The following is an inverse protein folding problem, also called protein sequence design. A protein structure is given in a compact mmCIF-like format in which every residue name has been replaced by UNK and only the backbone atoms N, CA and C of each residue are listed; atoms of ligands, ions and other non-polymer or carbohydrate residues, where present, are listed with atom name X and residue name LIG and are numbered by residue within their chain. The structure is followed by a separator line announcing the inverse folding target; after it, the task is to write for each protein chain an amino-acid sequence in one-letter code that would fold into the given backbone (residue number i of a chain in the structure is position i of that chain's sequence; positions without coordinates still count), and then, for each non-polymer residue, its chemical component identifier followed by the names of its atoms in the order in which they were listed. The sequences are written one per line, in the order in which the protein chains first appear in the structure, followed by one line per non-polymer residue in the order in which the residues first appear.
data_IF_909488267114
#
_entry.id   IF_909488267114
#
_cell.length_a   1.000
_cell.length_b   1.000
_cell.length_c   1.000
_cell.angle_alpha   90.00
_cell.angle_beta   90.00
_cell.angle_gamma   90.00
#
_symmetry.space_group_name_H-M   'P 1'
#
loop_
_entity.id
_entity.type
_entity.pdbx_description
1 polymer ?
#
# COMPACT_ATOMS: atom_id res chain seq x y z
N UNK A 1 -23.10 2.43 -21.76
CA UNK A 1 -23.20 3.57 -20.94
C UNK A 1 -21.67 3.72 -20.70
N UNK A 2 -20.41 4.60 -21.32
CA UNK A 2 -19.36 5.07 -20.64
C UNK A 2 -19.16 5.94 -19.27
N UNK A 3 -18.54 4.66 -18.84
CA UNK A 3 -18.40 5.29 -16.85
C UNK A 3 -17.12 5.94 -17.84
N UNK A 4 -17.24 7.62 -17.75
CA UNK A 4 -16.16 8.25 -18.05
C UNK A 4 -15.22 7.97 -16.30
N UNK A 5 -13.90 7.34 -16.53
CA UNK A 5 -13.27 7.63 -15.68
C UNK A 5 -13.38 8.66 -14.34
N UNK A 6 -13.56 8.93 -13.06
CA UNK A 6 -13.20 10.00 -12.34
C UNK A 6 -12.15 9.64 -12.24
N UNK A 7 -11.07 10.76 -12.64
CA UNK A 7 -9.56 11.12 -12.71
C UNK A 7 -8.82 10.81 -11.25
N UNK A 8 -7.95 10.26 -10.48
CA UNK A 8 -7.62 9.99 -9.53
C UNK A 8 -7.13 11.27 -9.50
N UNK A 9 -6.68 12.02 -7.81
CA UNK A 9 -6.42 12.90 -7.53
C UNK A 9 -5.21 13.71 -8.50
N UNK A 10 -4.69 14.68 -8.36
CA UNK A 10 -3.46 15.34 -8.81
C UNK A 10 -2.48 14.93 -7.81
N UNK A 11 -1.33 14.96 -7.76
CA UNK A 11 -0.12 15.06 -7.00
C UNK A 11 0.10 16.39 -6.15
N UNK A 12 -0.60 17.64 -7.01
CA UNK A 12 -0.31 18.37 -6.60
C UNK A 12 -1.56 19.16 -5.52
N UNK A 13 -3.01 18.06 -5.95
CA UNK A 13 -4.10 18.32 -4.87
C UNK A 13 -3.83 17.19 -3.53
N UNK A 14 -3.01 16.47 -3.77
CA UNK A 14 -2.46 15.41 -2.40
C UNK A 14 -1.82 16.01 -1.78
N UNK A 15 -0.55 16.67 -2.66
CA UNK A 15 0.34 17.58 -1.76
C UNK A 15 -0.60 18.76 -0.72
N UNK A 16 -1.62 19.44 -1.45
CA UNK A 16 -2.30 20.43 -0.79
C UNK A 16 -2.77 20.05 0.98
N UNK A 17 -3.41 18.71 0.82
CA UNK A 17 -3.89 18.04 1.71
C UNK A 17 -3.03 17.84 3.03
N UNK A 18 -1.95 17.18 2.33
CA UNK A 18 -1.01 17.39 3.46
C UNK A 18 -0.20 18.50 3.99
N UNK A 19 -0.12 19.26 3.16
CA UNK A 19 0.49 20.32 3.49
C UNK A 19 -0.70 21.34 4.59
N UNK A 20 -1.85 21.45 4.02
CA UNK A 20 -2.75 21.74 4.92
C UNK A 20 -2.98 20.88 6.75
N UNK A 21 -2.76 19.69 6.10
CA UNK A 21 -2.75 18.79 7.85
C UNK A 21 -1.41 19.02 8.42
N UNK A 22 -0.58 19.81 8.05
CA UNK A 22 1.02 19.73 8.70
C UNK A 22 0.89 21.28 9.26
N UNK A 23 0.58 22.58 8.13
CA UNK A 23 0.44 23.65 8.77
C UNK A 23 -0.11 23.46 10.10
N UNK A 24 -1.29 23.02 10.61
CA UNK A 24 -2.05 22.67 12.29
C UNK A 24 -0.98 22.39 12.98
N UNK A 25 0.21 21.50 12.35
CA UNK A 25 0.69 20.92 13.25
C UNK A 25 2.14 20.86 13.32
N UNK A 26 3.01 21.51 13.70
CA UNK A 26 4.20 22.04 13.81
C UNK A 26 5.07 21.10 14.36
N UNK A 27 4.68 19.98 15.00
CA UNK A 27 5.57 19.27 15.42
C UNK A 27 5.70 17.94 14.97
N UNK A 28 5.07 17.86 13.26
CA UNK A 28 5.41 16.95 12.54
C UNK A 28 6.08 18.04 10.99
N UNK A 29 7.02 18.89 11.54
CA UNK A 29 8.02 19.45 10.63
C UNK A 29 9.03 18.47 10.80
N UNK A 30 9.62 18.04 8.99
CA UNK A 30 10.46 17.24 8.73
C UNK A 30 10.14 15.72 9.44
N UNK A 31 9.10 15.12 10.14
CA UNK A 31 8.57 14.16 10.46
C UNK A 31 7.83 13.69 9.21
N UNK A 32 6.48 14.45 8.61
CA UNK A 32 5.89 14.90 7.12
C UNK A 32 6.72 15.19 6.13
N UNK A 33 6.52 14.56 5.24
CA UNK A 33 7.11 15.60 4.09
C UNK A 33 5.41 15.41 2.77
N UNK A 34 4.92 16.61 3.27
CA UNK A 34 3.63 16.61 2.54
C UNK A 34 3.86 16.90 0.72
N UNK A 35 4.94 17.17 0.58
CA UNK A 35 5.09 17.27 -1.07
C UNK A 35 6.02 15.74 -1.46
N UNK A 36 6.77 15.29 -0.58
CA UNK A 36 7.05 13.89 -1.16
C UNK A 36 6.13 12.88 -1.45
N UNK A 37 5.75 12.89 -2.82
CA UNK A 37 4.71 11.52 -3.33
C UNK A 37 5.51 10.62 -4.11
N UNK A 38 6.10 9.43 -3.46
CA UNK A 38 6.80 8.83 -4.21
C UNK A 38 6.13 7.64 -5.32
N UNK A 39 4.54 7.78 -5.14
CA UNK A 39 3.61 6.95 -5.87
C UNK A 39 3.49 7.84 -7.68
N UNK A 40 3.59 9.22 -7.19
CA UNK A 40 3.67 10.38 -8.61
C UNK A 40 5.03 10.33 -9.09
N UNK A 41 6.28 10.62 -8.30
CA UNK A 41 7.61 10.61 -8.54
C UNK A 41 8.25 9.14 -8.94
N UNK A 42 7.72 8.17 -8.93
CA UNK A 42 7.89 6.68 -9.61
C UNK A 42 7.20 6.65 -10.66
N UNK A 43 6.33 7.07 -11.17
CA UNK A 43 5.20 7.00 -12.08
C UNK A 43 4.20 6.25 -12.03
N UNK A 44 4.08 5.82 -11.12
CA UNK A 44 3.08 4.50 -10.80
C UNK A 44 1.86 4.01 -11.24
N UNK A 45 0.75 5.44 -11.65
CA UNK A 45 -0.27 5.32 -12.80
C UNK A 45 0.34 5.37 -14.25
N UNK A 46 1.39 5.17 -14.63
CA UNK A 46 1.86 5.12 -16.03
C UNK A 46 1.91 3.32 -16.44
N UNK A 47 1.90 2.70 -15.00
CA UNK A 47 1.49 1.40 -14.84
C UNK A 47 0.30 0.78 -14.62
N UNK A 48 -1.15 1.36 -14.03
CA UNK A 48 -2.12 1.19 -14.12
C UNK A 48 -3.02 0.50 -14.80
N UNK A 49 -3.11 -0.51 -14.71
CA UNK A 49 -4.30 -1.37 -15.59
C UNK A 49 -5.10 -0.47 -15.92
N UNK A 50 -5.42 -0.57 -17.15
CA UNK A 50 -7.47 -0.05 -17.41
C UNK A 50 -8.59 -0.76 -16.57
N UNK A 51 -8.15 -1.48 -16.10
CA UNK A 51 -9.44 -2.12 -14.88
C UNK A 51 -7.86 -3.07 -13.64
N UNK A 52 -8.79 -2.57 -12.25
CA UNK A 52 -8.05 -3.04 -11.46
C UNK A 52 -9.08 -3.97 -11.00
N UNK A 53 -8.30 -5.59 -10.77
CA UNK A 53 -8.69 -6.89 -9.93
C UNK A 53 -8.45 -6.57 -8.80
N UNK A 54 -7.51 -5.88 -7.99
CA UNK A 54 -7.20 -6.77 -6.65
C UNK A 54 -6.70 -4.94 -6.46
N UNK A 55 -6.96 -3.98 -5.45
CA UNK A 55 -6.18 -3.21 -5.22
C UNK A 55 -5.41 -3.44 -3.69
N UNK A 56 -4.41 -3.64 -3.64
CA UNK A 56 -3.46 -3.35 -2.15
C UNK A 56 -3.35 -2.23 -1.95
N UNK A 57 -3.67 -2.39 -0.09
CA UNK A 57 -3.37 -0.91 0.17
C UNK A 57 -2.19 -1.35 1.29
N UNK A 58 -1.26 -0.60 1.19
CA UNK A 58 -0.02 -0.17 2.26
C UNK A 58 -0.29 1.18 3.57
N UNK A 59 0.69 0.58 4.17
CA UNK A 59 0.59 1.99 5.09
C UNK A 59 1.11 3.31 4.86
N UNK A 60 2.28 2.86 4.21
CA UNK A 60 2.84 4.50 4.10
C UNK A 60 4.31 4.20 3.17
N UNK A 61 5.26 5.81 2.25
CA UNK A 61 6.28 4.85 1.85
C UNK A 61 7.62 4.95 2.67
N UNK A 62 8.55 4.54 2.19
CA UNK A 62 10.00 4.28 2.84
C UNK A 62 9.95 5.23 2.93
N UNK A 63 10.75 5.87 4.22
CA UNK A 63 11.54 7.02 4.50
C UNK A 63 13.24 7.35 4.35
N UNK A 64 13.75 6.00 3.93
CA UNK A 64 15.15 6.11 3.50
C UNK A 64 15.27 5.34 1.83
N UNK A 65 15.99 6.06 1.49
CA UNK A 65 17.18 5.37 0.73
C UNK A 65 18.47 4.71 1.03
N UNK A 66 18.49 3.22 0.84
CA UNK A 66 19.79 2.69 1.95
C UNK A 66 19.84 3.09 3.01
N UNK A 67 20.94 3.96 2.84
CA UNK A 67 21.38 4.80 4.90
C UNK A 67 20.88 5.69 4.47
N UNK A 68 20.81 6.72 3.57
CA UNK A 68 19.93 7.90 4.03
C UNK A 68 18.58 8.48 3.52
N UNK A 69 18.58 9.27 4.48
CA UNK A 69 16.60 9.89 4.82
C UNK A 69 16.44 10.25 2.94
N UNK A 70 15.28 10.03 2.92
CA UNK A 70 14.70 10.86 1.67
C UNK A 70 14.22 12.31 2.07
N UNK A 71 14.70 13.28 0.58
CA UNK A 71 14.43 14.91 1.27
C UNK A 71 13.63 15.24 0.00
N UNK A 72 13.64 14.52 -1.32
CA UNK A 72 12.78 15.10 -2.37
C UNK A 72 12.42 14.26 -3.73
N UNK A 73 12.06 14.17 -4.79
CA UNK A 73 11.44 13.62 -5.47
C UNK A 73 12.44 12.79 -6.06
N UNK A 74 13.45 13.45 -6.67
CA UNK A 74 14.76 12.50 -7.52
C UNK A 74 15.38 11.27 -6.99
N UNK A 75 15.29 11.45 -4.71
CA UNK A 75 15.37 10.35 -4.05
C UNK A 75 14.50 8.64 -4.12
N UNK A 76 13.60 9.42 -4.50
CA UNK A 76 12.20 8.60 -4.92
C UNK A 76 12.74 7.35 -6.17
N UNK A 77 13.86 7.81 -7.39
CA UNK A 77 14.35 7.24 -8.54
C UNK A 77 15.41 6.46 -7.91
N UNK A 78 16.39 6.61 -7.24
CA UNK A 78 17.23 5.93 -6.76
C UNK A 78 17.13 4.73 -6.25
N UNK A 79 18.27 3.73 -7.04
CA UNK A 79 18.00 2.56 -6.91
C UNK A 79 18.15 1.64 -5.53
N UNK A 80 18.56 3.03 -4.63
CA UNK A 80 18.42 2.28 -2.95
C UNK A 80 17.16 2.55 -3.00
N UNK A 81 16.43 2.81 -3.27
CA UNK A 81 14.84 3.77 -2.98
C UNK A 81 13.79 2.39 -2.75
N UNK A 82 13.79 1.38 -1.73
CA UNK A 82 12.47 0.44 -1.75
C UNK A 82 11.16 0.25 -1.67
N UNK A 83 11.01 1.87 -2.37
CA UNK A 83 9.60 2.13 -2.89
C UNK A 83 8.88 0.83 -3.58
N UNK A 84 7.63 0.68 -3.42
CA UNK A 84 7.20 -0.67 -4.62
C UNK A 84 7.06 -0.18 -6.08
N UNK A 85 7.01 0.95 -6.48
CA UNK A 85 7.14 0.94 -7.69
C UNK A 85 8.27 1.90 -8.36
N UNK A 86 9.14 1.84 -7.26
CA UNK A 86 10.74 1.98 -8.31
C UNK A 86 11.21 1.36 -8.96
N UNK A 87 11.13 0.63 -9.93
CA UNK A 87 11.47 -0.39 -11.17
C UNK A 87 13.07 -0.20 -11.50
N UNK A 88 14.08 1.16 -10.72
CA UNK A 88 15.10 0.62 -10.75
C UNK A 88 15.44 0.36 -9.39
N UNK A 89 14.87 -0.67 -8.42
CA UNK A 89 15.35 -0.60 -7.13
C UNK A 89 15.80 -2.50 -7.08
N UNK A 90 17.18 -2.46 -6.85
CA UNK A 90 17.96 -3.93 -7.31
C UNK A 90 17.68 -4.41 -5.91
N UNK A 91 16.73 -5.43 -5.73
CA UNK A 91 16.99 -6.24 -4.81
C UNK A 91 18.06 -7.02 -4.54
N UNK A 92 19.03 -7.37 -3.70
CA UNK A 92 20.25 -7.98 -4.06
C UNK A 92 19.33 -9.14 -3.65
N UNK A 93 19.63 -10.10 -4.83
CA UNK A 93 18.93 -12.10 -4.37
C UNK A 93 19.62 -12.52 -2.88
N UNK A 94 19.16 -12.67 -2.43
CA UNK A 94 19.74 -13.50 -1.20
C UNK A 94 19.00 -15.03 -1.22
N UNK A 95 19.78 -15.33 -2.13
CA UNK A 95 19.47 -17.03 -1.83
C UNK A 95 19.87 -17.96 -0.86
N UNK A 96 18.38 -18.98 0.01
CA UNK A 96 18.27 -18.98 1.17
C UNK A 96 17.40 -18.30 1.87
N UNK A 97 16.39 -16.98 1.63
CA UNK A 97 16.44 -16.45 2.43
C UNK A 97 15.14 -16.56 3.00
N UNK A 98 15.04 -16.60 4.18
CA UNK A 98 13.57 -17.37 4.81
C UNK A 98 12.48 -16.95 4.71
N UNK A 99 11.27 -16.99 4.82
CA UNK A 99 9.95 -16.47 4.46
C UNK A 99 9.96 -14.95 5.09
N UNK A 100 8.84 -14.00 4.09
CA UNK A 100 8.51 -12.74 4.49
C UNK A 100 10.32 -12.43 4.62
N UNK A 101 11.63 -12.38 4.14
CA UNK A 101 12.61 -11.81 4.58
C UNK A 101 13.03 -10.20 4.01
N UNK A 102 12.41 -10.40 3.13
CA UNK A 102 12.94 -8.98 1.84
C UNK A 102 11.40 -7.95 1.78
N UNK A 103 11.92 -7.39 0.96
CA UNK A 103 11.20 -5.98 1.26
C UNK A 103 9.34 -6.21 0.36
N UNK A 104 9.14 -5.26 1.10
CA UNK A 104 6.98 -5.64 0.41
C UNK A 104 6.95 -5.81 -0.67
N UNK A 105 7.77 -5.36 -2.04
CA UNK A 105 7.28 -5.83 -3.31
C UNK A 105 7.96 -7.20 -3.69
N UNK A 106 9.33 -7.58 -3.26
CA UNK A 106 9.59 -8.80 -3.57
C UNK A 106 9.01 -10.31 -2.75
N UNK A 107 8.41 -9.72 -1.64
CA UNK A 107 7.96 -10.85 -0.76
C UNK A 107 6.05 -10.67 -1.49
N UNK A 108 5.35 -9.86 -2.15
CA UNK A 108 4.24 -9.69 -2.49
C UNK A 108 4.48 -10.11 -4.11
N UNK A 109 5.41 -9.93 -5.11
CA UNK A 109 5.99 -10.59 -6.08
C UNK A 109 6.08 -12.64 -5.74
N UNK A 110 6.73 -13.50 -4.72
CA UNK A 110 6.93 -13.91 -4.37
C UNK A 110 5.41 -15.11 -3.73
N UNK A 111 4.75 -14.44 -3.14
CA UNK A 111 3.17 -14.35 -2.85
C UNK A 111 2.69 -14.75 -3.64
N UNK A 112 2.47 -13.88 -5.15
CA UNK A 112 1.87 -13.97 -6.24
C UNK A 112 2.03 -14.93 -7.08
N UNK A 113 2.98 -15.71 -6.70
CA UNK A 113 3.98 -16.17 -7.86
C UNK A 113 4.24 -15.90 -9.45
N UNK A 114 4.52 -14.87 -9.15
CA UNK A 114 5.09 -13.52 -10.15
C UNK A 114 6.91 -14.25 -10.28
N UNK A 115 6.97 -14.78 -11.31
CA UNK A 115 8.28 -15.42 -11.54
C UNK A 115 9.40 -13.93 -12.88
N UNK A 116 9.34 -12.52 -12.88
CA UNK A 116 9.94 -11.64 -13.57
C UNK A 116 11.49 -11.87 -12.95
N UNK A 117 11.88 -11.76 -13.70
CA UNK A 117 13.87 -11.87 -13.70
C UNK A 117 14.15 -10.48 -13.01
N UNK A 118 13.44 -9.13 -12.78
CA UNK A 118 13.82 -8.24 -12.70
C UNK A 118 12.38 -7.32 -11.82
N UNK A 119 12.84 -6.43 -11.26
CA UNK A 119 11.74 -5.71 -10.01
C UNK A 119 11.21 -5.18 -11.53
N UNK A 120 11.30 -4.42 -12.68
CA UNK A 120 10.50 -4.20 -13.77
C UNK A 120 9.57 -5.23 -14.25
N UNK A 121 9.81 -5.97 -14.33
CA UNK A 121 9.02 -7.33 -14.95
C UNK A 121 8.20 -7.90 -14.41
N UNK A 122 8.66 -7.95 -12.68
CA UNK A 122 7.41 -8.35 -12.21
C UNK A 122 6.12 -6.92 -12.00
N UNK A 123 6.89 -5.90 -11.83
CA UNK A 123 5.82 -4.73 -11.83
C UNK A 123 5.12 -4.42 -12.84
N UNK A 124 5.52 -4.98 -14.04
CA UNK A 124 4.76 -4.87 -15.76
C UNK A 124 3.79 -6.41 -15.39
N UNK A 125 4.41 -7.64 -14.63
CA UNK A 125 3.14 -8.91 -14.40
C UNK A 125 2.35 -8.43 -13.60
N UNK A 126 3.12 -7.88 -12.34
CA UNK A 126 2.22 -7.64 -11.19
C UNK A 126 0.39 -6.38 -12.03
N UNK A 127 0.87 -5.13 -12.62
CA UNK A 127 0.53 -4.05 -13.35
C UNK A 127 -0.92 -4.92 -14.44
N UNK A 128 -1.03 -6.07 -14.69
CA UNK A 128 -1.71 -6.81 -15.55
C UNK A 128 -2.95 -7.17 -14.78
N UNK A 129 -3.27 -7.19 -13.54
CA UNK A 129 -4.60 -7.40 -12.81
C UNK A 129 -4.42 -6.46 -11.29
N UNK A 130 -3.68 -6.39 -10.83
CA UNK A 130 -2.61 -5.87 -9.63
C UNK A 130 -2.89 -4.04 -9.32
N UNK A 131 -3.38 -3.52 -8.52
CA UNK A 131 -2.65 -1.71 -8.15
C UNK A 131 -2.39 -1.75 -6.98
N UNK A 132 -1.40 -0.86 -6.05
CA UNK A 132 -0.94 -0.99 -5.03
C UNK A 132 -0.81 0.87 -4.47
N UNK A 133 -1.59 0.77 -3.82
CA UNK A 133 -1.11 2.32 -2.65
C UNK A 133 -1.31 2.27 -1.29
N UNK A 134 -0.40 3.67 -0.85
CA UNK A 134 -0.76 3.69 0.51
C UNK A 134 -1.65 4.25 1.22
N UNK A 135 -2.14 4.32 2.21
CA UNK A 135 -2.91 4.49 3.50
C UNK A 135 -2.62 5.85 3.56
N UNK A 136 -1.35 6.54 3.88
CA UNK A 136 -0.54 7.81 4.23
C UNK A 136 0.37 7.77 2.87
N UNK A 137 0.32 8.33 1.29
CA UNK A 137 0.59 8.57 0.45
C UNK A 137 2.25 9.36 0.27
N UNK A 138 2.29 10.58 1.35
CA UNK A 138 3.64 10.93 1.47
C UNK A 138 4.33 10.34 2.32
N UNK A 139 5.80 10.75 2.25
CA UNK A 139 6.57 10.11 2.94
C UNK A 139 6.57 10.79 4.48
N UNK A 140 6.74 9.37 5.87
CA UNK A 140 6.67 9.84 6.68
C UNK A 140 7.89 9.38 7.53
N UNK A 141 8.62 10.15 7.91
CA UNK A 141 9.99 9.87 8.86
C UNK A 141 9.76 8.68 9.91
N UNK A 142 9.42 8.00 10.52
CA UNK A 142 9.79 6.56 10.74
C UNK A 142 10.98 6.81 11.97
N UNK A 143 12.24 7.37 11.97
CA UNK A 143 12.71 7.60 12.79
C UNK A 143 12.93 9.19 13.58
N UNK A 144 12.50 9.26 13.12
CA UNK A 144 11.85 10.66 14.14
C UNK A 144 10.60 10.25 14.17
N UNK A 145 9.61 10.13 14.46
CA UNK A 145 8.33 9.73 15.21
C UNK A 145 7.84 7.91 14.55
N UNK A 146 7.72 7.16 15.63
CA UNK A 146 7.72 5.81 15.23
C UNK A 146 6.37 5.62 14.51
N UNK A 147 5.26 5.84 14.84
CA UNK A 147 4.02 5.65 14.67
C UNK A 147 3.18 6.73 14.10
N UNK A 148 2.61 6.59 12.75
CA UNK A 148 1.57 7.40 11.94
C UNK A 148 0.38 7.79 12.98
N UNK A 149 -0.01 8.76 13.32
CA UNK A 149 -0.79 9.16 14.04
C UNK A 149 -2.19 9.08 13.40
N UNK A 150 -3.47 8.58 14.41
CA UNK A 150 -4.47 7.74 13.76
C UNK A 150 -5.17 9.31 12.85
N UNK A 151 -5.00 10.14 13.33
CA UNK A 151 -5.68 11.50 12.66
C UNK A 151 -4.90 11.95 11.25
N UNK A 152 -3.68 11.69 10.90
CA UNK A 152 -3.22 11.62 9.74
C UNK A 152 -3.63 10.70 9.19
N UNK A 153 -3.97 9.04 9.70
CA UNK A 153 -4.39 8.27 8.49
C UNK A 153 -5.83 8.38 8.23
N UNK A 154 -7.13 9.40 9.09
CA UNK A 154 -8.20 9.08 9.03
C UNK A 154 -8.01 10.44 7.97
N UNK A 155 -7.46 11.53 8.20
CA UNK A 155 -7.72 12.55 7.17
C UNK A 155 -7.03 12.15 5.63
N UNK A 156 -6.00 11.23 5.51
CA UNK A 156 -5.91 10.66 4.35
C UNK A 156 -6.67 9.47 3.51
N UNK A 157 -7.31 8.80 4.58
CA UNK A 157 -8.45 7.75 4.47
C UNK A 157 -9.44 8.84 3.46
N UNK A 158 -9.99 9.77 3.99
CA UNK A 158 -11.28 10.56 3.78
C UNK A 158 -11.16 11.66 2.81
N UNK A 159 -9.91 12.23 2.67
CA UNK A 159 -9.42 13.18 1.47
C UNK A 159 -8.67 12.28 0.84
N UNK A 160 -8.03 11.11 0.71
CA UNK A 160 -7.42 11.04 -0.19
C UNK A 160 -7.37 9.35 -0.73
N UNK A 161 -7.46 8.27 -0.31
CA UNK A 161 -7.56 6.74 -0.34
C UNK A 161 -8.88 6.80 -1.00
N UNK A 162 -9.85 7.14 -0.25
CA UNK A 162 -11.84 6.80 -0.08
C UNK A 162 -11.93 7.42 -1.71
N UNK A 163 -11.75 8.80 -2.46
CA UNK A 163 -11.85 9.40 -3.56
C UNK A 163 -11.09 8.29 -4.85
N UNK A 164 -9.80 7.93 -4.00
CA UNK A 164 -8.87 7.04 -5.06
C UNK A 164 -9.57 5.45 -5.59
N UNK A 165 -9.85 5.24 -3.89
CA UNK A 165 -10.39 3.59 -4.12
C UNK A 165 -11.98 3.81 -5.18
N UNK A 166 -13.06 4.72 -5.07
CA UNK A 166 -13.83 4.91 -5.52
C UNK A 166 -13.88 5.49 -7.06
N UNK A 167 -12.29 5.92 -7.69
CA UNK A 167 -11.89 6.59 -9.43
C UNK A 167 -11.36 4.52 -9.52
N UNK A 168 -10.61 4.22 -8.78
CA UNK A 168 -10.00 2.94 -9.27
C UNK A 168 -11.27 1.91 -9.73
N UNK A 169 -11.79 1.95 -8.79
CA UNK A 169 -13.40 1.37 -8.85
C UNK A 169 -12.56 -0.38 -9.00
N UNK A 170 -11.85 -1.13 -7.75
CA UNK A 170 -11.42 -2.20 -7.74
C UNK A 170 -12.60 -3.28 -7.84
N UNK A 171 -11.87 -4.78 -8.23
CA UNK A 171 -13.18 -6.00 -7.62
C UNK A 171 -12.76 -6.04 -6.47
N UNK A 172 -11.90 -6.23 -5.84
CA UNK A 172 -11.42 -6.51 -4.36
C UNK A 172 -10.42 -5.62 -3.92
N UNK A 173 -10.08 -5.09 -2.76
CA UNK A 173 -9.37 -4.84 -1.92
C UNK A 173 -8.91 -5.69 -1.22
N UNK A 174 -7.46 -6.00 -0.99
CA UNK A 174 -6.54 -5.81 -0.07
C UNK A 174 -5.73 -5.04 1.00
N UNK A 175 -6.03 -5.60 2.59
CA UNK A 175 -5.02 -4.52 3.38
C UNK A 175 -3.96 -4.84 3.95
N UNK A 176 -3.08 -4.58 4.07
CA UNK A 176 -1.75 -4.94 4.37
C UNK A 176 -1.20 -4.72 5.42
N UNK A 177 -1.82 -4.99 6.46
CA UNK A 177 -1.47 -4.40 8.39
C UNK A 177 -2.41 -3.94 8.68
N UNK A 178 -2.32 -2.87 9.57
CA UNK A 178 -3.11 -2.06 10.44
C UNK A 178 -3.09 -0.84 10.39
N UNK A 179 -2.28 0.04 9.75
CA UNK A 179 -2.73 1.15 8.82
C UNK A 179 -3.83 1.12 7.47
N UNK A 180 -3.30 -0.05 7.10
CA UNK A 180 -4.36 -0.28 6.17
C UNK A 180 -5.37 -0.66 6.60
N UNK A 181 -6.18 -1.34 7.64
CA UNK A 181 -7.13 -1.50 8.29
C UNK A 181 -8.07 -0.34 8.93
N UNK A 182 -7.04 0.74 9.12
CA UNK A 182 -7.70 1.78 10.37
C UNK A 182 -7.91 2.79 9.24
N UNK A 183 -7.51 2.65 7.90
CA UNK A 183 -7.53 3.47 6.54
C UNK A 183 -9.22 3.13 6.19
N UNK A 184 -9.23 2.35 6.10
CA UNK A 184 -10.17 1.27 5.26
C UNK A 184 -11.38 1.23 6.31
N UNK A 185 -11.44 1.22 7.63
CA UNK A 185 -12.19 1.78 8.83
C UNK A 185 -12.90 3.16 8.81
N UNK A 186 -12.59 3.97 7.85
CA UNK A 186 -12.73 5.52 7.73
C UNK A 186 -13.61 5.92 6.36
N UNK A 187 -13.64 4.92 5.77
CA UNK A 187 -14.21 4.37 4.46
C UNK A 187 -15.02 3.83 3.94
N UNK A 188 -16.43 4.06 3.23
CA UNK A 188 -17.67 3.24 3.24
C UNK A 188 -17.59 2.67 2.25
N UNK A 189 -18.01 1.55 1.79
CA UNK A 189 -18.72 1.01 2.66
C UNK A 189 -17.72 -0.03 3.78
N UNK A 190 -16.79 -0.01 3.52
CA UNK A 190 -15.50 -0.88 4.57
C UNK A 190 -16.01 -0.31 5.82
N UNK A 191 -15.51 0.50 6.09
CA UNK A 191 -15.81 1.17 7.64
C UNK A 191 -17.09 0.63 8.53
N UNK A 192 -18.64 0.51 7.59
CA UNK A 192 -19.34 -0.60 8.40
C UNK A 192 -19.27 -2.24 8.69
N UNK A 193 -18.61 -2.80 7.61
CA UNK A 193 -17.58 -4.14 7.28
C UNK A 193 -16.94 -4.50 8.50
N UNK A 194 -15.90 -3.16 8.76
CA UNK A 194 -15.06 -3.15 9.45
C UNK A 194 -15.50 -3.40 10.97
N UNK A 195 -16.33 -3.02 11.57
CA UNK A 195 -17.13 -2.56 12.43
C UNK A 195 -16.86 -3.13 13.88
N UNK A 196 -15.96 -2.96 14.85
CA UNK A 196 -15.98 -3.98 15.87
C UNK A 196 -14.70 -4.70 15.64
N UNK A 197 -13.95 -4.28 14.95
CA UNK A 197 -12.67 -4.93 14.69
C UNK A 197 -11.20 -4.16 14.94
N UNK A 198 -10.29 -4.43 16.08
CA UNK A 198 -9.40 -3.44 16.63
C UNK A 198 -8.04 -4.09 15.63
N UNK A 199 -7.85 -5.07 15.20
CA UNK A 199 -6.46 -5.22 15.01
C UNK A 199 -6.46 -6.10 13.82
N UNK A 200 -5.57 -6.49 12.55
CA UNK A 200 -5.75 -7.12 11.72
C UNK A 200 -5.07 -8.70 11.88
N UNK A 201 -4.61 -8.42 12.60
CA UNK A 201 -4.10 -10.09 13.51
C UNK A 201 -4.68 -10.71 14.39
N UNK A 202 -5.93 -9.92 14.78
CA UNK A 202 -7.05 -10.64 15.98
C UNK A 202 -8.31 -10.88 14.69
N UNK A 203 -8.52 -10.90 13.68
CA UNK A 203 -9.79 -11.34 12.83
C UNK A 203 -9.47 -12.38 12.48
N UNK A 204 -10.32 -13.34 13.25
CA UNK A 204 -10.66 -14.60 13.10
C UNK A 204 -10.98 -15.20 11.77
N UNK A 205 -10.09 -16.50 11.75
CA UNK A 205 -10.54 -16.78 10.05
C UNK A 205 -11.94 -16.88 8.97
N UNK A 206 -12.53 -17.48 9.76
CA UNK A 206 -14.46 -16.80 9.10
C UNK A 206 -14.73 -15.51 9.23
N UNK A 207 -14.55 -14.63 10.07
CA UNK A 207 -14.16 -13.42 9.79
C UNK A 207 -13.94 -12.86 8.75
N UNK A 208 -12.90 -13.12 8.17
CA UNK A 208 -11.61 -12.52 6.83
C UNK A 208 -12.39 -13.59 5.99
N UNK A 209 -12.81 -14.75 6.05
CA UNK A 209 -13.65 -15.35 4.52
C UNK A 209 -14.99 -14.64 4.52
N UNK A 210 -15.75 -14.37 5.54
CA UNK A 210 -17.23 -13.71 5.39
C UNK A 210 -16.40 -12.08 4.62
N UNK A 211 -16.14 -11.62 5.10
CA UNK A 211 -15.09 -10.10 4.65
C UNK A 211 -14.78 -10.11 3.20
N UNK A 212 -14.20 -11.25 2.77
CA UNK A 212 -13.74 -11.56 1.51
C UNK A 212 -15.13 -11.75 0.20
N UNK A 213 -15.54 -12.84 0.74
CA UNK A 213 -17.03 -13.19 -0.05
C UNK A 213 -18.00 -11.89 -0.42
N UNK A 214 -18.07 -11.46 1.43
CA UNK A 214 -19.20 -10.54 1.41
C UNK A 214 -19.30 -8.83 0.85
N UNK A 215 -18.14 -8.72 1.24
CA UNK A 215 -17.30 -7.24 1.48
C UNK A 215 -16.37 -7.25 0.60
N UNK A 216 -15.87 -8.11 -0.48
CA UNK A 216 -14.99 -7.93 -1.50
C UNK A 216 -13.67 -7.45 -0.78
N UNK A 217 -13.22 -7.43 0.71
CA UNK A 217 -12.14 -7.54 1.23
C UNK A 217 -11.23 -8.32 2.07
N UNK A 218 -10.31 -8.22 1.40
CA UNK A 218 -9.02 -9.07 2.68
C UNK A 218 -8.09 -8.40 3.35
N UNK A 219 -8.20 -8.72 4.85
CA UNK A 219 -7.11 -7.86 5.69
C UNK A 219 -6.52 -9.08 5.86
N UNK A 220 -5.19 -8.74 5.66
CA UNK A 220 -4.04 -9.68 5.86
C UNK A 220 -2.67 -8.89 6.72
N UNK A 221 -1.85 -9.86 7.90
CA UNK A 221 -1.06 -9.17 8.55
C UNK A 221 -0.01 -8.62 7.58
N UNK A 222 1.01 -7.93 7.52
CA UNK A 222 2.01 -6.81 6.68
C UNK A 222 2.67 -8.04 6.00
N UNK A 223 3.25 -8.54 5.06
CA UNK A 223 3.71 -9.50 4.53
C UNK A 223 5.40 -8.79 4.59
N UNK A 224 5.82 -9.03 6.26
CA UNK A 224 7.26 -8.54 6.36
C UNK A 224 8.03 -9.87 7.49
N UNK A 225 8.84 -9.59 7.69
CA UNK A 225 9.78 -10.76 8.63
C UNK A 225 9.16 -10.76 9.78
N UNK A 226 8.72 -9.57 10.72
CA UNK A 226 8.16 -9.55 11.82
C UNK A 226 6.34 -9.89 11.95
N UNK A 227 6.09 -10.40 11.02
CA UNK A 227 4.44 -11.23 11.20
C UNK A 227 4.76 -12.97 10.55
N UNK A 228 5.77 -13.22 10.27
CA UNK A 228 6.14 -14.78 9.95
C UNK A 228 5.80 -15.92 10.96
N UNK A 229 4.91 -15.28 12.09
CA UNK A 229 4.44 -16.03 13.23
C UNK A 229 2.46 -16.07 12.42
N UNK A 230 2.30 -15.58 11.47
CA UNK A 230 0.72 -15.19 10.64
C UNK A 230 1.53 -16.25 9.25
N UNK A 231 2.61 -16.47 9.11
CA UNK A 231 2.97 -17.09 7.82
C UNK A 231 1.43 -17.74 6.70
N UNK A 232 1.08 -18.50 7.64
CA UNK A 232 -0.33 -19.32 6.95
C UNK A 232 -1.24 -18.91 6.80
N UNK A 233 -1.76 -17.60 7.53
CA UNK A 233 -2.75 -16.94 6.94
C UNK A 233 -2.44 -15.71 5.82
N UNK A 234 -0.95 -15.63 5.79
CA UNK A 234 -0.41 -14.73 5.03
C UNK A 234 -0.38 -15.75 3.97
N UNK A 235 -0.07 -16.60 3.41
CA UNK A 235 0.19 -17.75 2.68
C UNK A 235 -1.55 -17.97 1.82
N UNK A 236 -2.25 -18.50 2.70
CA UNK A 236 -3.83 -18.60 2.13
C UNK A 236 -4.53 -17.63 2.03
N UNK A 237 -4.33 -15.99 2.40
CA UNK A 237 -4.76 -15.02 1.83
C UNK A 237 -4.19 -14.88 -0.21
N UNK A 238 -3.35 -14.92 -0.14
CA UNK A 238 -2.44 -14.70 -1.13
C UNK A 238 -3.02 -16.33 -2.46
N UNK A 239 -3.42 -17.80 -1.83
CA UNK A 239 -3.66 -18.72 -2.63
C UNK A 239 -5.21 -17.91 -3.15
N UNK A 240 -6.22 -17.44 -2.18
CA UNK A 240 -7.55 -17.07 -2.80
C UNK A 240 -7.09 -15.84 -3.67
N UNK A 241 -6.51 -14.77 -3.63
CA UNK A 241 -6.07 -13.71 -4.48
C UNK A 241 -5.50 -14.02 -6.02
N UNK A 242 -4.86 -15.69 -5.84
CA UNK A 242 -4.18 -16.03 -7.39
C UNK A 242 -5.52 -16.52 -7.50
N UNK A 243 -5.78 -17.38 -7.47
CA UNK A 243 -7.37 -17.85 -8.06
C UNK A 243 -8.19 -17.09 -8.77
N UNK A 244 -8.15 -15.52 -8.20
CA UNK A 244 -8.85 -14.50 -8.36
C UNK A 244 -8.81 -14.07 -10.18
N UNK A 245 -7.40 -14.79 -10.67
CA UNK A 245 -6.46 -13.80 -11.20
C UNK A 245 -5.84 -15.24 -12.38
N UNK A 246 -6.66 -16.28 -12.64
CA UNK A 246 -6.69 -17.31 -13.59
C UNK A 246 -7.75 -17.50 -14.23
#
# INVERSE_FOLDING_TARGET
MNRRHSPTMSAESVAEVYRRYAAARPEYRGVLLPGLLPHDACAADRRRPDRVTVLFIAESPPWTAGRREVAGPSDCLSPDYPYFWNDRYDAVRRPGAGPLSRGLAENLFLLLGLDGESRRENLDLFARNFFLVDTVRCVFRKNRKAAIPNDLIRMSAQEILGPEIAGLAPDYIVALGNTALAGLSEIEPYATALSGIGKITEIPGGLRESLFLESRLLCMPYPGGRNRRYLDTIESGFELIRDLTV
#
